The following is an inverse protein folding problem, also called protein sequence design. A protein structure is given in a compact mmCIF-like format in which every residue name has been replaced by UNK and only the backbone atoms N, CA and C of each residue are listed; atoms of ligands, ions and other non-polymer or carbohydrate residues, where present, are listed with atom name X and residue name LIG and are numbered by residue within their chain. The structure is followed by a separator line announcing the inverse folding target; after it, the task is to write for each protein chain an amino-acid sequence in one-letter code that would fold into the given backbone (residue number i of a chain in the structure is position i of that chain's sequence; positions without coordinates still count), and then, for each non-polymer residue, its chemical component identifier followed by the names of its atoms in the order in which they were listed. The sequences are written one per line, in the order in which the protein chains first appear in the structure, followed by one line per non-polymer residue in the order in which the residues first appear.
data_IF_730557411863
#
_entry.id   IF_730557411863
#
_cell.length_a   1.000
_cell.length_b   1.000
_cell.length_c   1.000
_cell.angle_alpha   90.00
_cell.angle_beta   90.00
_cell.angle_gamma   90.00
#
_symmetry.space_group_name_H-M   'P 1'
#
loop_
_entity.id
_entity.type
_entity.pdbx_description
1 polymer ?
#
# COMPACT_ATOMS: atom_id res chain seq x y z
N UNK A 1 -7.05 -9.36 -22.36
CA UNK A 1 -7.71 -8.60 -21.28
C UNK A 1 -6.78 -7.77 -20.87
N UNK A 2 -7.58 -6.60 -20.11
CA UNK A 2 -7.06 -5.64 -19.90
C UNK A 2 -7.08 -5.62 -18.13
N UNK A 3 -5.37 -5.21 -17.67
CA UNK A 3 -5.52 -5.40 -15.91
C UNK A 3 -5.62 -4.48 -15.37
N UNK A 4 -6.04 -3.04 -15.91
CA UNK A 4 -6.13 -1.91 -15.40
C UNK A 4 -7.07 -1.25 -16.05
N UNK A 5 -8.56 -0.85 -15.61
CA UNK A 5 -9.52 -0.11 -16.46
C UNK A 5 -10.11 0.54 -15.17
N UNK A 6 -10.63 1.96 -15.63
CA UNK A 6 -11.60 2.99 -15.08
C UNK A 6 -13.03 2.14 -15.09
N UNK A 7 -13.61 2.17 -14.10
CA UNK A 7 -14.89 1.52 -14.07
C UNK A 7 -15.80 1.72 -12.63
N UNK A 8 -17.17 1.86 -12.40
CA UNK A 8 -17.59 1.88 -11.15
C UNK A 8 -17.43 3.13 -9.94
N UNK A 9 -17.02 3.71 -10.50
CA UNK A 9 -16.28 5.14 -10.15
C UNK A 9 -14.98 5.18 -9.38
N UNK A 10 -14.18 4.05 -10.35
CA UNK A 10 -12.73 3.78 -9.35
C UNK A 10 -11.97 2.85 -10.66
N UNK A 11 -10.65 3.02 -10.01
CA UNK A 11 -9.41 2.39 -10.88
C UNK A 11 -9.95 0.88 -10.52
N UNK A 12 -10.20 0.02 -11.29
CA UNK A 12 -10.25 -1.43 -11.00
C UNK A 12 -8.90 -2.12 -11.73
N UNK A 13 -7.96 -2.86 -10.65
CA UNK A 13 -6.76 -3.78 -10.97
C UNK A 13 -7.31 -4.99 -10.61
N UNK A 14 -7.09 -6.00 -11.83
CA UNK A 14 -6.92 -7.04 -11.32
C UNK A 14 -6.05 -7.74 -10.65
N UNK A 15 -6.28 -8.53 -10.20
CA UNK A 15 -5.38 -9.34 -9.25
C UNK A 15 -4.61 -9.80 -9.84
N UNK A 16 -2.97 -10.25 -9.74
CA UNK A 16 -1.97 -10.75 -10.08
C UNK A 16 -1.35 -11.53 -9.42
N UNK A 17 -0.55 -13.01 -9.38
CA UNK A 17 0.50 -13.30 -8.48
C UNK A 17 -0.54 -13.51 -6.52
N UNK A 18 0.72 -13.93 -5.94
CA UNK A 18 0.35 -14.09 -4.60
C UNK A 18 0.54 -12.64 -3.44
N UNK A 19 1.29 -12.00 -3.79
CA UNK A 19 2.10 -10.77 -2.90
C UNK A 19 2.04 -9.22 -3.36
N UNK A 20 2.81 -8.59 -2.94
CA UNK A 20 3.75 -7.56 -3.92
C UNK A 20 4.94 -7.86 -4.81
N UNK A 21 5.52 -8.61 -4.20
CA UNK A 21 6.94 -9.15 -4.68
C UNK A 21 6.51 -9.63 -6.49
N UNK A 22 4.75 -10.02 -6.94
CA UNK A 22 4.48 -11.11 -7.73
C UNK A 22 3.62 -10.23 -8.66
N UNK A 23 2.87 -9.02 -8.00
CA UNK A 23 1.52 -8.44 -8.26
C UNK A 23 1.66 -7.56 -9.45
N UNK A 24 3.18 -7.01 -10.06
CA UNK A 24 3.61 -6.07 -10.73
C UNK A 24 2.72 -4.60 -10.15
N UNK A 25 2.79 -3.64 -9.29
CA UNK A 25 2.88 -2.49 -8.21
C UNK A 25 2.18 -1.86 -9.31
N UNK A 26 1.10 -0.59 -9.57
CA UNK A 26 1.20 0.37 -9.91
C UNK A 26 1.70 1.79 -9.37
N UNK A 27 2.60 2.06 -9.59
CA UNK A 27 3.14 3.15 -8.71
C UNK A 27 2.93 4.42 -9.16
N UNK A 28 2.78 5.50 -8.08
CA UNK A 28 3.06 6.99 -8.08
C UNK A 28 4.31 7.44 -7.62
N UNK A 29 5.44 8.40 -8.63
CA UNK A 29 6.28 8.85 -8.30
C UNK A 29 6.11 10.19 -7.28
N UNK A 30 7.14 10.00 -6.08
CA UNK A 30 7.16 11.38 -5.04
C UNK A 30 8.09 12.05 -5.25
N UNK A 31 7.84 13.50 -4.86
CA UNK A 31 8.77 14.43 -4.72
C UNK A 31 9.18 15.17 -3.75
N UNK A 32 8.50 15.04 -2.36
CA UNK A 32 8.38 15.24 -1.18
C UNK A 32 9.22 14.38 -0.15
N UNK A 33 9.86 14.86 0.54
CA UNK A 33 10.57 14.53 1.79
C UNK A 33 9.91 13.51 2.79
N UNK A 34 8.94 14.32 3.25
CA UNK A 34 7.19 14.05 3.91
C UNK A 34 6.53 14.13 3.07
N UNK A 35 5.30 13.03 3.31
CA UNK A 35 3.66 13.02 2.76
C UNK A 35 3.20 12.36 3.37
N UNK A 36 1.94 12.54 2.74
CA UNK A 36 1.14 11.07 3.29
C UNK A 36 0.31 11.04 1.71
N UNK A 37 0.03 9.80 1.75
CA UNK A 37 -0.41 9.04 0.76
C UNK A 37 -1.65 8.27 1.29
N UNK A 38 -2.95 8.67 0.63
CA UNK A 38 -4.33 7.85 1.28
C UNK A 38 -5.06 7.69 0.25
N UNK A 39 -5.51 6.00 0.00
CA UNK A 39 -6.55 5.92 -0.56
C UNK A 39 -7.50 4.75 -0.13
N UNK A 40 -9.17 4.75 -0.88
CA UNK A 40 -10.12 3.31 -0.27
C UNK A 40 -9.12 2.54 -1.46
N UNK A 41 -9.87 1.36 -0.98
CA UNK A 41 -9.21 -0.04 -1.68
C UNK A 41 -10.81 -0.97 -1.09
N UNK A 42 -11.70 -1.20 -2.57
CA UNK A 42 -12.69 -2.23 -2.31
C UNK A 42 -12.02 -3.25 -2.84
N UNK A 43 -12.58 -4.66 -1.94
CA UNK A 43 -12.02 -6.09 -2.50
C UNK A 43 -13.04 -6.30 -3.23
N UNK A 44 -13.15 -6.92 -4.68
CA UNK A 44 -14.14 -7.68 -5.03
C UNK A 44 -13.82 -9.19 -5.34
N UNK A 45 -14.60 -10.64 -4.78
CA UNK A 45 -14.21 -11.75 -5.02
C UNK A 45 -12.99 -11.77 -4.32
N UNK A 46 -12.17 -12.81 -4.49
CA UNK A 46 -10.68 -13.40 -3.85
C UNK A 46 -9.98 -12.48 -4.25
N UNK A 47 -9.50 -11.33 -3.56
CA UNK A 47 -8.76 -10.08 -4.06
C UNK A 47 -8.03 -9.86 -2.74
N UNK A 48 -6.68 -9.57 -3.11
CA UNK A 48 -5.91 -8.86 -2.16
C UNK A 48 -5.52 -7.81 -2.77
N UNK A 49 -5.44 -6.81 -1.77
CA UNK A 49 -5.14 -5.42 -1.93
C UNK A 49 -4.56 -4.45 -1.06
N UNK A 50 -3.54 -3.29 -1.09
CA UNK A 50 -2.92 -2.83 -0.38
C UNK A 50 -1.98 -1.61 -0.81
N UNK A 51 -1.08 -0.83 0.13
CA UNK A 51 -0.77 0.62 0.16
C UNK A 51 0.50 -0.02 0.44
N UNK A 52 1.65 0.57 -0.24
CA UNK A 52 3.43 0.18 -0.46
C UNK A 52 3.71 1.60 -0.49
N UNK A 53 5.36 1.36 0.18
CA UNK A 53 6.35 2.14 -0.32
C UNK A 53 7.09 1.09 -1.37
N UNK A 54 6.99 0.89 -2.15
CA UNK A 54 7.79 0.07 -3.14
C UNK A 54 9.01 0.61 -4.26
N UNK A 55 10.18 -0.06 -3.87
CA UNK A 55 11.31 0.12 -4.69
C UNK A 55 11.44 -0.81 -5.64
N UNK A 56 11.44 -1.85 -5.43
CA UNK A 56 11.14 -3.01 -6.25
C UNK A 56 10.65 -4.28 -5.71
N UNK A 57 10.48 -5.51 -6.54
CA UNK A 57 10.14 -6.58 -5.68
C UNK A 57 11.23 -7.24 -4.59
N UNK A 58 12.11 -6.98 -3.93
CA UNK A 58 13.16 -7.19 -3.82
C UNK A 58 13.55 -6.08 -2.21
N UNK A 59 12.44 -5.05 -2.36
CA UNK A 59 12.43 -3.91 -1.24
C UNK A 59 10.97 -3.15 -1.23
N UNK A 60 10.21 -3.56 -0.08
CA UNK A 60 8.79 -2.47 -0.21
C UNK A 60 8.46 -2.46 1.62
N UNK A 61 7.77 -1.78 1.96
CA UNK A 61 6.92 -1.73 2.79
C UNK A 61 5.39 -1.20 2.86
N UNK A 62 4.81 -2.07 3.73
CA UNK A 62 3.24 -1.67 3.63
C UNK A 62 2.04 -2.19 4.11
N UNK A 63 1.36 -2.27 4.12
CA UNK A 63 0.04 -3.15 4.32
C UNK A 63 -0.97 -4.11 3.12
N UNK A 64 -1.09 -4.66 3.90
CA UNK A 64 -1.75 -5.33 2.94
C UNK A 64 -3.02 -6.14 3.42
N UNK A 65 -4.57 -6.26 2.89
CA UNK A 65 -5.85 -6.35 2.93
C UNK A 65 -6.60 -7.63 2.33
N UNK A 66 -6.89 -8.56 2.61
CA UNK A 66 -7.28 -9.77 2.38
C UNK A 66 -8.98 -9.51 3.20
N UNK A 67 -9.93 -10.16 2.31
CA UNK A 67 -11.62 -10.32 2.90
C UNK A 67 -11.91 -10.59 4.29
N UNK A 68 -10.37 -11.19 5.34
CA UNK A 68 -10.75 -11.60 6.22
C UNK A 68 -9.52 -11.40 7.37
N UNK A 69 -8.55 -10.71 6.45
CA UNK A 69 -7.09 -10.31 7.38
C UNK A 69 -6.16 -9.35 6.63
N UNK A 70 -5.98 -8.36 8.07
CA UNK A 70 -4.63 -7.24 7.76
C UNK A 70 -3.14 -7.94 7.64
N UNK A 71 -3.02 -7.69 6.62
CA UNK A 71 -1.20 -8.34 6.51
C UNK A 71 -0.38 -6.97 6.38
N UNK A 72 0.85 -7.25 6.97
CA UNK A 72 2.02 -6.24 6.97
C UNK A 72 3.13 -6.75 6.30
N UNK A 73 3.59 -6.06 5.53
CA UNK A 73 4.74 -6.10 4.90
C UNK A 73 5.92 -5.19 5.55
N UNK A 74 7.17 -5.86 5.76
CA UNK A 74 8.31 -5.24 6.14
C UNK A 74 9.59 -5.75 5.51
N UNK A 75 10.08 -5.04 4.45
CA UNK A 75 11.84 -5.21 3.64
C UNK A 75 10.75 -6.32 2.54
N UNK A 76 10.13 -6.19 1.98
CA UNK A 76 9.93 -7.36 1.06
C UNK A 76 9.23 -8.86 1.54
N UNK A 77 9.21 -8.68 3.02
CA UNK A 77 8.48 -10.21 3.51
C UNK A 77 7.27 -9.95 4.22
N UNK A 78 6.26 -10.84 4.02
CA UNK A 78 5.30 -10.72 4.77
C UNK A 78 5.54 -10.91 6.52
N UNK A 79 4.84 -10.38 7.54
CA UNK A 79 5.18 -10.59 8.65
C UNK A 79 4.23 -11.01 8.99
N UNK A 80 4.39 -12.35 9.18
CA UNK A 80 2.94 -13.58 9.32
C UNK A 80 2.23 -13.31 10.57
N UNK A 81 3.33 -13.38 11.73
CA UNK A 81 2.98 -13.41 13.54
C UNK A 81 2.17 -11.60 13.57
N UNK A 82 2.37 -10.75 12.96
CA UNK A 82 1.26 -9.42 12.69
C UNK A 82 0.28 -9.06 12.48
N UNK A 83 -0.64 -10.64 11.72
CA UNK A 83 -1.48 -10.93 11.10
C UNK A 83 -2.71 -10.55 11.83
N UNK A 84 -3.33 -9.92 11.48
CA UNK A 84 -4.87 -9.48 12.69
C UNK A 84 -6.18 -10.03 11.97
N UNK A 85 -6.75 -10.79 11.94
CA UNK A 85 -8.20 -10.85 11.67
C UNK A 85 -9.00 -9.76 11.67
N UNK A 86 -9.66 -9.53 10.50
CA UNK A 86 -10.30 -8.59 10.20
C UNK A 86 -11.53 -8.70 9.29
N UNK A 87 -12.52 -8.39 8.92
CA UNK A 87 -13.72 -8.78 7.62
C UNK A 87 -13.68 -7.51 7.13
N UNK A 88 -13.01 -7.53 5.87
CA UNK A 88 -12.72 -6.11 5.17
C UNK A 88 -13.51 -6.87 3.40
N UNK A 89 -14.44 -6.02 3.56
CA UNK A 89 -15.04 -5.36 1.60
C UNK A 89 -14.84 -4.15 1.17
N UNK A 90 -14.06 -3.44 2.49
CA UNK A 90 -13.79 -2.01 1.43
C UNK A 90 -12.67 -1.20 2.73
N UNK A 91 -11.61 -1.07 2.38
CA UNK A 91 -10.77 -0.43 3.75
C UNK A 91 -10.22 1.28 2.70
N UNK A 92 -10.03 2.27 3.79
CA UNK A 92 -9.45 3.61 3.73
C UNK A 92 -7.86 3.32 4.46
N UNK A 93 -6.94 3.20 3.61
CA UNK A 93 -5.59 3.31 4.19
C UNK A 93 -5.01 4.57 3.84
N UNK A 94 -3.59 4.64 5.45
CA UNK A 94 -3.47 6.37 5.06
C UNK A 94 -1.70 5.54 5.26
N UNK A 95 -0.99 5.99 3.99
CA UNK A 95 0.03 6.08 4.83
C UNK A 95 1.41 7.26 4.99
N UNK A 96 2.21 7.22 6.07
CA UNK A 96 2.43 8.58 6.42
C UNK A 96 4.30 8.63 6.36
N UNK A 97 4.69 9.33 5.23
CA UNK A 97 6.27 8.92 5.35
C UNK A 97 6.95 10.32 5.60
N UNK A 98 7.46 10.55 7.25
CA UNK A 98 8.32 11.76 7.58
C UNK A 98 9.44 11.60 8.07
N UNK A 99 10.13 11.90 7.15
CA UNK A 99 11.95 12.05 6.98
C UNK A 99 12.24 10.70 7.55
N UNK A 100 11.64 9.66 6.47
CA UNK A 100 12.00 7.68 6.21
C UNK A 100 11.07 7.02 7.47
N UNK A 101 10.60 7.72 8.22
CA UNK A 101 9.49 6.83 9.08
C UNK A 101 8.17 6.90 9.03
N UNK A 102 8.03 5.80 8.82
CA UNK A 102 6.84 5.39 7.82
C UNK A 102 6.04 4.87 9.25
N UNK A 103 4.15 5.60 9.15
CA UNK A 103 3.35 5.39 10.14
C UNK A 103 1.93 4.95 9.24
N UNK A 104 1.60 4.13 9.56
CA UNK A 104 0.27 3.33 8.62
C UNK A 104 -1.30 3.57 9.59
N UNK A 105 -2.17 4.08 8.86
CA UNK A 105 -2.99 4.27 9.75
C UNK A 105 -4.43 3.31 8.91
N UNK A 106 -5.32 2.43 9.16
CA UNK A 106 -6.39 1.96 8.25
C UNK A 106 -8.13 2.57 8.87
N UNK A 107 -8.89 2.49 8.17
CA UNK A 107 -10.09 2.62 8.72
C UNK A 107 -11.17 1.74 7.96
N UNK A 108 -11.99 1.20 8.28
CA UNK A 108 -13.63 0.27 8.45
C UNK A 108 -14.79 0.89 7.43
N UNK A 109 -14.65 2.15 8.57
CA UNK A 109 -15.71 2.81 8.20
C UNK A 109 -15.79 4.00 7.42
N UNK A 110 -15.29 4.10 6.52
CA UNK A 110 -15.14 5.18 4.95
C UNK A 110 -14.20 6.47 5.85
N UNK A 111 -13.32 6.31 6.95
CA UNK A 111 -12.12 6.99 7.79
C UNK A 111 -12.91 8.06 8.72
N UNK A 112 -14.29 7.59 9.02
CA UNK A 112 -14.67 7.67 10.58
C UNK A 112 -13.69 7.88 11.45
N UNK A 113 -13.46 6.87 11.76
CA UNK A 113 -12.13 6.44 12.50
C UNK A 113 -11.37 5.62 11.97
N UNK A 114 -10.12 5.97 12.54
CA UNK A 114 -8.62 5.62 12.03
C UNK A 114 -8.51 4.59 13.23
N UNK A 115 -7.58 3.57 12.62
CA UNK A 115 -6.81 2.62 13.86
C UNK A 115 -5.16 2.56 12.99
N UNK A 116 -4.39 2.81 14.21
CA UNK A 116 -3.12 3.55 14.03
C UNK A 116 -2.18 1.85 14.17
N UNK A 117 -1.72 1.38 13.16
CA UNK A 117 -0.81 0.37 13.14
C UNK A 117 0.77 0.26 13.48
N UNK A 118 0.33 -0.86 14.62
CA UNK A 118 1.68 -0.63 15.62
C UNK A 118 2.90 -0.93 15.43
N UNK A 119 2.84 -1.15 14.07
CA UNK A 119 4.37 -0.90 14.07
C UNK A 119 4.67 0.07 12.76
N UNK A 120 5.64 0.74 13.21
CA UNK A 120 6.15 1.85 12.26
C UNK A 120 7.85 1.15 11.55
N UNK A 121 7.85 1.88 10.54
CA UNK A 121 9.20 1.21 9.23
C UNK A 121 9.48 2.33 8.94
N UNK A 122 11.03 1.72 8.86
CA UNK A 122 12.55 3.07 8.73
C UNK A 122 12.62 3.01 7.21
N UNK A 123 12.91 3.36 6.81
CA UNK A 123 13.25 3.45 4.84
C UNK A 123 14.29 4.10 4.28
N UNK A 124 15.49 4.57 4.99
CA UNK A 124 16.22 5.44 4.99
C UNK A 124 17.40 4.30 4.03
N UNK A 125 17.17 2.70 4.34
CA UNK A 125 18.10 1.95 3.55
C UNK A 125 17.34 1.68 1.99
N UNK A 126 16.25 1.98 2.00
CA UNK A 126 15.32 1.52 0.80
C UNK A 126 15.58 2.89 -0.50
N UNK A 127 17.46 2.64 -0.96
CA UNK A 127 17.36 3.49 -2.33
C UNK A 127 18.58 2.78 -2.90
N UNK A 128 19.19 3.37 -3.99
CA UNK A 128 19.60 2.84 -4.94
C UNK A 128 20.86 2.58 -4.48
N UNK A 129 21.77 3.45 -3.93
CA UNK A 129 23.23 3.02 -3.21
C UNK A 129 22.89 1.70 -2.32
N UNK A 130 22.33 1.67 -1.67
CA UNK A 130 22.16 -0.05 -0.99
C UNK A 130 21.28 -0.96 -2.01
N UNK A 131 20.13 -0.84 -2.67
CA UNK A 131 19.16 -1.77 -3.97
C UNK A 131 20.02 -2.03 -5.00
N UNK A 132 20.83 -0.89 -6.14
CA UNK A 132 21.11 -0.82 -7.15
C UNK A 132 19.46 -0.01 -7.89
N UNK A 133 19.98 -0.35 -9.38
CA UNK A 133 19.05 -0.20 -10.23
C UNK A 133 18.79 1.04 -10.68
N UNK A 134 19.34 2.21 -9.65
CA UNK A 134 18.65 3.51 -10.20
C UNK A 134 17.27 3.79 -10.50
N UNK A 135 16.32 3.19 -9.41
CA UNK A 135 15.28 3.43 -9.09
C UNK A 135 15.00 4.75 -7.95
N UNK A 136 13.65 4.53 -7.34
CA UNK A 136 13.23 5.63 -6.38
C UNK A 136 12.01 5.00 -5.66
N UNK A 137 11.77 5.07 -4.47
CA UNK A 137 11.12 4.88 -3.72
C UNK A 137 10.04 5.41 -3.86
N UNK A 138 8.68 4.29 -4.26
CA UNK A 138 7.33 5.24 -4.81
C UNK A 138 6.61 4.71 -3.86
N UNK A 139 5.14 5.49 -3.86
CA UNK A 139 4.09 5.20 -3.39
C UNK A 139 3.18 4.13 -4.33
N UNK A 140 2.69 2.71 -4.04
CA UNK A 140 3.09 1.70 -4.68
C UNK A 140 1.29 1.23 -4.19
N UNK A 141 0.40 0.95 -5.23
CA UNK A 141 -0.57 -0.11 -4.91
C UNK A 141 -0.68 -1.44 -5.88
N UNK A 142 -0.99 -2.45 -5.03
CA UNK A 142 -0.94 -3.95 -5.67
C UNK A 142 -2.09 -4.32 -5.39
N UNK A 143 -2.70 -5.39 -6.47
CA UNK A 143 -3.40 -6.11 -6.42
C UNK A 143 -3.12 -7.83 -6.58
N UNK A 144 -3.36 -8.48 -5.78
CA UNK A 144 -2.98 -9.88 -5.98
C UNK A 144 -4.46 -10.87 -5.76
N UNK A 145 -3.82 -11.96 -5.79
CA UNK A 145 -5.01 -13.27 -6.00
C UNK A 145 -6.01 -13.56 -7.30
N UNK A 146 -7.05 -13.87 -7.10
CA UNK A 146 -8.07 -13.80 -8.86
C UNK A 146 -8.86 -12.72 -8.72
N UNK A 147 -8.92 -12.01 -7.96
CA UNK A 147 -9.85 -11.18 -7.87
C UNK A 147 -9.76 -9.77 -8.11
N UNK A 148 -10.48 -8.72 -8.01
CA UNK A 148 -10.37 -7.20 -8.19
C UNK A 148 -10.08 -6.38 -6.99
N UNK A 149 -9.34 -5.56 -7.10
CA UNK A 149 -9.32 -4.48 -6.41
C UNK A 149 -9.41 -3.43 -6.89
N UNK A 150 -10.31 -2.48 -6.50
CA UNK A 150 -10.90 -1.33 -6.83
C UNK A 150 -10.39 -0.15 -5.90
N UNK A 151 -9.71 0.86 -6.96
CA UNK A 151 -9.13 1.94 -6.25
C UNK A 151 -10.19 3.10 -6.06
N UNK A 152 -10.36 3.76 -5.30
CA UNK A 152 -11.14 5.29 -4.90
C UNK A 152 -10.42 6.15 -4.01
N UNK A 153 -10.56 7.33 -4.32
CA UNK A 153 -10.02 8.66 -3.63
C UNK A 153 -8.89 8.96 -3.15
N UNK A 154 -7.96 8.62 -3.88
CA UNK A 154 -6.28 8.43 -4.00
C UNK A 154 -6.57 10.06 -3.32
N UNK A 155 -5.53 10.42 -2.19
CA UNK A 155 -4.69 11.72 -2.42
C UNK A 155 -3.69 11.53 -1.90
N UNK A 156 -2.68 12.28 -2.65
CA UNK A 156 -1.18 12.38 -2.24
C UNK A 156 -0.98 14.43 -1.34
N UNK A 157 -0.39 14.32 -0.22
CA UNK A 157 -0.12 15.71 0.64
C UNK A 157 1.11 15.57 0.66
N UNK A 158 1.77 16.80 0.44
CA UNK A 158 3.41 17.00 1.03
C UNK A 158 3.14 17.70 2.11
N UNK A 159 3.71 17.21 3.16
CA UNK A 159 4.58 17.34 4.59
C UNK A 159 5.11 17.92 4.78
N UNK A 160 4.62 19.59 5.62
CA UNK A 160 6.00 20.85 5.37
C UNK A 160 6.58 20.35 7.14
N UNK A 161 7.80 20.09 6.65
CA UNK A 161 8.71 20.13 7.79
C UNK A 161 8.08 20.80 9.13
N UNK A 162 7.83 20.00 10.11
CA UNK A 162 7.26 20.68 11.15
C UNK A 162 8.59 21.85 11.52
N UNK A 163 8.97 22.97 11.80
CA UNK A 163 10.06 24.24 12.23
C UNK A 163 10.66 23.31 13.46
#
# INVERSE_FOLDING_TARGET
MTRARFANGGLEIRGKGTAPADSTPLTCGVGDRSYEAEITLDLVGPAEGGLLLYYNPKAFVGMGFTPDTVKTYQYAEEQTWARRPQTVSSVRVRLTNDANVVTFHYSFDGGKTWILHGTRMEVSGIHHNVFGGFLSLKVGVYAAGKGTVRLRDFRYRALTAQP
#
